data_IF_312955389702
#
_entry.id   IF_312955389702
#
_cell.length_a   1.000
_cell.length_b   1.000
_cell.length_c   1.000
_cell.angle_alpha   90.00
_cell.angle_beta   90.00
_cell.angle_gamma   90.00
#
_symmetry.space_group_name_H-M   'P 1'
#
loop_
_entity.id
_entity.type
_entity.pdbx_description
1 polymer ?
#
# COMPACT_ATOMS: atom_id res chain seq x y z
N UNK A 1 -14.74 -3.38 -8.82
CA UNK A 1 -14.63 -4.30 -7.55
C UNK A 1 -14.19 -5.77 -8.22
N UNK A 2 -12.74 -6.08 -7.81
CA UNK A 2 -12.29 -7.37 -7.98
C UNK A 2 -12.17 -8.03 -6.17
N UNK A 3 -12.56 -9.64 -6.04
CA UNK A 3 -12.11 -10.20 -5.28
C UNK A 3 -11.20 -11.28 -5.41
N UNK A 4 -11.68 -12.42 -4.48
CA UNK A 4 -10.42 -13.72 -4.46
C UNK A 4 -9.21 -13.66 -4.74
N UNK A 5 -8.88 -12.85 -5.13
CA UNK A 5 -7.39 -12.67 -5.49
C UNK A 5 -6.34 -13.70 -4.35
N UNK A 6 -5.48 -14.39 -5.22
CA UNK A 6 -4.45 -15.28 -4.82
C UNK A 6 -3.57 -15.52 -5.75
N UNK A 7 -2.46 -16.01 -5.43
CA UNK A 7 -0.72 -16.13 -6.10
C UNK A 7 -1.48 -16.80 -7.21
N UNK A 8 -2.65 -18.26 -7.48
CA UNK A 8 -3.00 -18.85 -8.55
C UNK A 8 -3.97 -17.91 -9.86
N UNK A 9 -4.56 -16.86 -9.16
CA UNK A 9 -4.69 -15.76 -10.45
C UNK A 9 -4.73 -14.60 -10.69
N UNK A 10 -2.90 -14.02 -9.36
CA UNK A 10 -2.35 -12.92 -9.39
C UNK A 10 -2.06 -12.24 -10.96
N UNK A 11 -1.45 -13.16 -11.77
CA UNK A 11 -0.52 -12.52 -12.88
C UNK A 11 -1.73 -12.29 -14.34
N UNK A 12 -3.07 -12.98 -14.03
CA UNK A 12 -4.93 -12.71 -14.71
C UNK A 12 -4.80 -11.32 -14.17
N UNK A 13 -5.16 -10.78 -13.02
CA UNK A 13 -5.52 -9.75 -12.38
C UNK A 13 -4.21 -8.46 -13.03
N UNK A 14 -2.75 -8.57 -13.00
CA UNK A 14 -1.51 -7.90 -13.29
C UNK A 14 -1.97 -7.73 -14.78
N UNK A 15 -2.04 -8.87 -15.67
CA UNK A 15 -2.61 -8.55 -17.28
C UNK A 15 -3.48 -7.90 -17.65
N UNK A 16 -4.68 -8.12 -16.62
CA UNK A 16 -5.89 -7.08 -16.74
C UNK A 16 -6.02 -5.91 -16.12
N UNK A 17 -4.68 -5.38 -15.03
CA UNK A 17 -4.64 -3.79 -15.22
C UNK A 17 -3.62 -3.49 -15.78
N UNK A 18 -2.86 -4.27 -16.45
CA UNK A 18 -1.63 -3.81 -17.07
C UNK A 18 -2.31 -2.61 -18.44
N UNK A 19 -3.27 -3.04 -18.97
CA UNK A 19 -4.51 -2.07 -19.56
C UNK A 19 -4.53 -0.99 -19.30
N UNK A 20 -4.95 -0.45 -18.11
CA UNK A 20 -5.61 1.03 -17.97
C UNK A 20 -4.08 1.75 -17.64
N UNK A 21 -3.62 1.65 -18.58
CA UNK A 21 -2.44 2.83 -18.63
C UNK A 21 -3.16 4.71 -18.62
N UNK A 22 -2.42 5.43 -18.21
CA UNK A 22 -2.73 7.29 -17.54
C UNK A 22 -3.71 7.43 -19.18
N UNK A 23 -5.04 7.97 -18.82
CA UNK A 23 -5.82 8.87 -19.23
C UNK A 23 -6.76 7.67 -19.62
N UNK A 24 -6.89 6.26 -19.30
CA UNK A 24 -7.77 5.60 -18.84
C UNK A 24 -9.08 6.09 -17.99
N UNK A 25 -10.38 5.67 -18.41
CA UNK A 25 -11.53 5.64 -17.42
C UNK A 25 -11.51 5.30 -16.52
N UNK A 26 -10.79 4.06 -15.50
CA UNK A 26 -10.63 3.16 -14.78
C UNK A 26 -9.62 4.06 -13.78
N UNK A 27 -10.51 5.24 -12.81
CA UNK A 27 -9.50 6.14 -11.83
C UNK A 27 -10.04 5.00 -10.14
N UNK A 28 -10.85 4.74 -10.20
CA UNK A 28 -11.32 4.00 -8.53
C UNK A 28 -11.15 2.55 -8.86
N UNK A 29 -10.12 1.54 -8.01
CA UNK A 29 -10.29 0.34 -8.21
C UNK A 29 -10.33 0.04 -6.58
N UNK A 30 -11.06 -1.51 -6.54
CA UNK A 30 -11.39 -2.31 -4.76
C UNK A 30 -10.53 -3.54 -5.09
N UNK A 31 -9.85 -3.80 -4.38
CA UNK A 31 -9.78 -5.11 -4.59
C UNK A 31 -10.05 -5.80 -2.93
N UNK A 32 -11.16 -7.03 -2.60
CA UNK A 32 -11.30 -7.54 -1.60
C UNK A 32 -10.84 -9.15 -1.64
N UNK A 33 -10.45 -9.59 -0.82
CA UNK A 33 -10.06 -11.11 -0.11
C UNK A 33 -9.06 -11.32 -0.73
N UNK A 34 -8.01 -10.94 -0.52
CA UNK A 34 -6.78 -10.75 -1.33
C UNK A 34 -5.56 -11.46 -0.70
N UNK A 35 -5.13 -13.14 -1.02
CA UNK A 35 -4.16 -13.24 0.04
C UNK A 35 -3.31 -13.64 -1.10
N UNK A 36 -1.78 -13.28 -0.65
CA UNK A 36 -0.85 -13.58 -1.25
C UNK A 36 0.12 -13.57 -0.83
N UNK A 37 1.56 -13.87 -1.82
CA UNK A 37 2.93 -13.92 -1.22
C UNK A 37 3.18 -12.33 -1.19
N UNK A 38 4.52 -11.94 -0.84
CA UNK A 38 4.97 -10.89 -0.91
C UNK A 38 4.88 -9.98 -2.22
N UNK A 39 5.84 -10.71 -3.25
CA UNK A 39 6.09 -10.19 -4.42
C UNK A 39 4.94 -10.14 -5.09
N UNK A 40 4.30 -10.84 -5.63
CA UNK A 40 2.60 -11.20 -5.95
C UNK A 40 1.87 -9.48 -5.60
N UNK A 41 2.22 -9.18 -3.98
CA UNK A 41 1.41 -8.32 -3.62
C UNK A 41 2.09 -6.74 -4.16
N UNK A 42 3.22 -6.95 -4.14
CA UNK A 42 3.96 -5.77 -4.37
C UNK A 42 3.93 -5.67 -5.92
N UNK A 43 3.68 -6.69 -6.95
CA UNK A 43 3.75 -6.57 -8.56
C UNK A 43 1.96 -6.58 -8.80
N UNK A 44 0.94 -6.15 -7.78
CA UNK A 44 -0.34 -5.89 -7.97
C UNK A 44 -0.15 -4.13 -7.74
N UNK A 45 0.60 -3.89 -6.56
CA UNK A 45 1.07 -2.20 -6.13
C UNK A 45 1.60 -1.67 -7.16
N UNK A 46 2.71 -2.27 -7.77
CA UNK A 46 3.60 -1.45 -8.62
C UNK A 46 2.80 -1.55 -10.24
N UNK A 47 1.96 -2.38 -10.50
CA UNK A 47 1.10 -2.40 -11.85
C UNK A 47 -0.02 -1.28 -11.57
N UNK A 48 -0.55 -1.27 -10.18
CA UNK A 48 -1.91 -0.46 -9.65
C UNK A 48 -1.36 1.12 -9.90
N UNK A 49 0.37 1.32 -9.49
CA UNK A 49 0.82 2.37 -9.49
C UNK A 49 1.24 3.16 -10.81
N UNK A 50 1.69 2.72 -11.62
CA UNK A 50 1.73 2.61 -13.36
C UNK A 50 0.89 3.29 -13.99
N UNK A 51 -0.89 2.69 -13.41
CA UNK A 51 -1.79 2.35 -14.05
C UNK A 51 -2.48 4.36 -14.08
N UNK A 52 -3.74 3.81 -14.60
CA UNK A 52 -4.91 5.65 -14.27
C UNK A 52 -5.63 5.73 -13.18
N UNK A 53 -5.18 4.61 -12.31
CA UNK A 53 -5.72 4.49 -11.19
C UNK A 53 -5.65 5.38 -10.03
N UNK A 54 -6.43 6.37 -9.61
CA UNK A 54 -6.34 7.48 -8.60
C UNK A 54 -6.64 6.86 -6.92
N UNK A 55 -7.42 6.03 -6.96
CA UNK A 55 -8.09 5.77 -5.53
C UNK A 55 -8.11 4.29 -5.50
N UNK A 56 -6.75 3.87 -4.89
CA UNK A 56 -6.87 2.46 -4.73
C UNK A 56 -7.66 1.93 -3.25
N UNK A 57 -8.20 0.73 -3.32
CA UNK A 57 -8.68 0.61 -1.71
C UNK A 57 -8.20 -1.41 -1.93
N UNK A 58 -7.90 -1.97 -0.84
CA UNK A 58 -7.92 -2.96 -0.70
C UNK A 58 -8.19 -3.54 0.83
N UNK A 59 -8.90 -4.96 0.87
CA UNK A 59 -10.14 -4.89 1.98
C UNK A 59 -9.69 -6.28 2.17
N UNK A 60 -9.38 -6.51 3.82
CA UNK A 60 -9.21 -8.24 3.79
C UNK A 60 -8.23 -8.55 3.00
N UNK A 61 -6.78 -7.86 3.99
CA UNK A 61 -5.31 -8.72 2.73
C UNK A 61 -4.80 -9.35 3.95
N UNK A 62 -4.87 -10.88 3.14
CA UNK A 62 -3.26 -11.58 3.96
C UNK A 62 -2.20 -11.66 2.69
N UNK A 63 -1.53 -11.04 3.49
CA UNK A 63 0.33 -11.18 3.43
C UNK A 63 0.63 -12.75 4.20
N UNK A 64 1.08 -13.51 2.87
CA UNK A 64 1.32 -14.78 3.05
C UNK A 64 2.70 -15.28 3.84
N UNK A 65 4.04 -14.79 2.81
CA UNK A 65 5.32 -15.15 3.12
C UNK A 65 5.80 -14.39 2.51
N UNK A 66 7.66 -14.17 2.98
CA UNK A 66 8.22 -13.97 2.17
C UNK A 66 8.91 -12.24 2.00
N UNK A 67 8.04 -11.82 3.07
CA UNK A 67 8.21 -9.89 3.14
C UNK A 67 9.77 -10.04 3.01
N UNK A 68 10.57 -9.20 2.11
CA UNK A 68 11.78 -8.80 1.68
C UNK A 68 11.89 -7.52 0.75
N UNK A 69 13.27 -7.04 1.04
CA UNK A 69 13.60 -5.90 0.75
C UNK A 69 12.54 -6.08 -0.57
N UNK A 70 12.04 -5.04 -1.04
CA UNK A 70 11.75 -4.86 -2.19
C UNK A 70 12.12 -2.96 -2.67
N UNK A 71 12.41 -3.12 -3.94
CA UNK A 71 12.44 -1.96 -4.79
C UNK A 71 11.29 -1.32 -5.53
N UNK A 72 10.54 -0.33 -5.05
CA UNK A 72 9.61 -0.12 -5.38
C UNK A 72 9.47 1.23 -6.14
N UNK A 73 9.28 1.19 -7.62
CA UNK A 73 9.38 2.63 -8.62
C UNK A 73 8.08 3.26 -8.21
N UNK A 74 8.05 4.55 -7.51
CA UNK A 74 7.48 5.61 -6.95
C UNK A 74 7.12 6.66 -7.76
N UNK A 75 7.88 6.20 -9.09
CA UNK A 75 7.52 7.44 -10.54
C UNK A 75 6.60 7.46 -11.15
N UNK A 76 6.06 8.59 -11.61
CA UNK A 76 4.90 8.39 -12.68
C UNK A 76 3.84 7.70 -11.96
N UNK A 77 2.99 8.09 -11.03
CA UNK A 77 2.27 7.79 -10.73
C UNK A 77 1.04 8.28 -10.73
N UNK A 78 -0.44 7.75 -11.13
CA UNK A 78 -1.44 8.75 -11.05
C UNK A 78 -2.28 8.61 -9.87
N UNK A 79 -2.30 7.72 -9.03
CA UNK A 79 -2.52 7.69 -7.14
C UNK A 79 -2.58 8.86 -6.44
N UNK A 80 -4.12 9.24 -5.86
CA UNK A 80 -3.70 10.07 -5.22
C UNK A 80 -4.26 9.72 -3.85
N UNK A 81 -5.04 8.44 -3.34
CA UNK A 81 -5.21 8.19 -2.27
C UNK A 81 -5.12 6.38 -2.59
N UNK A 82 -4.16 5.77 -1.18
CA UNK A 82 -4.36 4.51 -0.47
C UNK A 82 -5.23 3.97 0.53
N UNK A 83 -6.12 3.02 0.37
CA UNK A 83 -6.83 2.52 1.55
C UNK A 83 -6.77 1.16 1.50
N UNK A 84 -6.24 0.54 2.44
CA UNK A 84 -6.03 -0.76 3.58
C UNK A 84 -6.27 -0.88 4.63
N UNK A 85 -7.59 -2.28 4.46
CA UNK A 85 -8.04 -2.43 5.60
C UNK A 85 -7.99 -3.47 5.94
N UNK A 86 -8.36 -4.03 7.28
CA UNK A 86 -8.32 -5.99 7.89
C UNK A 86 -6.92 -6.37 6.91
N UNK A 87 -5.72 -6.07 7.40
CA UNK A 87 -4.56 -6.42 6.90
C UNK A 87 -3.89 -7.69 7.68
N UNK A 88 -3.50 -9.01 7.53
CA UNK A 88 -2.74 -10.02 8.16
C UNK A 88 -1.59 -10.26 7.72
N UNK A 89 -1.01 -10.20 8.57
CA UNK A 89 0.88 -11.03 7.78
C UNK A 89 0.80 -11.81 9.02
N UNK A 90 1.25 -13.02 8.00
CA UNK A 90 1.65 -13.92 8.23
C UNK A 90 2.90 -14.87 8.22
N UNK A 91 3.75 -14.12 7.76
CA UNK A 91 5.07 -13.91 8.12
C UNK A 91 5.48 -13.82 9.43
N UNK A 92 6.45 -14.45 9.81
CA UNK A 92 6.65 -14.44 11.38
C UNK A 92 7.88 -14.07 11.51
N UNK A 93 8.84 -13.94 10.60
CA UNK A 93 10.51 -13.59 10.02
C UNK A 93 10.88 -12.82 9.06
N UNK A 94 10.20 -11.68 9.59
CA UNK A 94 10.93 -10.10 8.65
C UNK A 94 11.30 -9.31 9.33
N UNK A 95 11.67 -8.06 8.45
CA UNK A 95 11.89 -6.95 8.73
C UNK A 95 10.75 -6.18 8.71
N UNK A 96 10.65 -5.39 9.85
CA UNK A 96 9.28 -4.39 9.79
C UNK A 96 9.53 -3.24 9.13
N UNK A 97 11.08 -3.02 9.00
CA UNK A 97 11.72 -1.55 8.26
C UNK A 97 11.00 -2.17 6.76
N UNK A 98 11.43 -3.14 5.82
CA UNK A 98 11.02 -3.63 4.59
C UNK A 98 9.56 -3.55 4.24
N UNK A 99 8.63 -4.10 5.35
CA UNK A 99 7.02 -3.79 5.23
C UNK A 99 6.94 -2.18 5.15
N UNK A 100 7.25 -1.56 5.99
CA UNK A 100 6.80 -0.31 6.21
C UNK A 100 7.26 0.86 5.18
N UNK A 101 8.78 0.46 5.03
CA UNK A 101 9.31 1.33 3.75
C UNK A 101 8.53 1.72 2.51
N UNK A 102 7.68 -0.01 2.28
CA UNK A 102 6.85 0.52 0.82
C UNK A 102 6.26 1.82 0.96
N UNK A 103 5.07 1.75 2.20
CA UNK A 103 3.97 2.57 2.39
C UNK A 103 4.57 4.12 2.93
N UNK A 104 5.41 4.00 3.57
CA UNK A 104 5.87 5.52 4.32
C UNK A 104 6.51 6.03 2.83
N UNK A 105 7.45 5.95 1.94
CA UNK A 105 7.53 6.34 0.88
C UNK A 105 6.61 6.75 -0.42
N UNK A 106 5.55 6.10 -0.16
CA UNK A 106 4.59 6.38 -0.90
C UNK A 106 4.34 8.11 -1.49
N UNK A 107 4.42 8.79 -2.61
CA UNK A 107 4.35 9.89 -3.10
C UNK A 107 2.86 10.27 -3.39
N UNK A 108 1.76 10.03 -2.24
CA UNK A 108 0.71 10.50 -2.51
C UNK A 108 0.13 11.12 -1.48
N UNK A 109 -1.34 11.59 -1.82
CA UNK A 109 -1.79 12.85 -0.61
C UNK A 109 -2.42 11.84 0.55
N UNK A 110 -3.14 11.13 -0.01
CA UNK A 110 -4.01 10.29 1.16
C UNK A 110 -3.54 8.79 1.73
N UNK A 111 -3.72 8.49 2.88
CA UNK A 111 -3.31 6.90 2.96
C UNK A 111 -4.04 7.02 4.25
N UNK A 112 -4.85 5.67 4.06
CA UNK A 112 -5.52 4.68 5.08
C UNK A 112 -5.03 3.74 5.57
N UNK A 113 -4.53 3.27 6.83
CA UNK A 113 -4.26 1.74 6.75
C UNK A 113 -4.86 1.84 8.29
N UNK A 114 -6.16 0.79 8.02
CA UNK A 114 -7.03 0.91 9.09
C UNK A 114 -7.30 -0.59 9.44
N UNK A 115 -7.78 -0.81 11.06
CA UNK A 115 -8.23 -2.31 11.19
C UNK A 115 -7.58 -3.57 11.05
N UNK A 116 -5.88 -3.18 11.25
CA UNK A 116 -4.88 -3.75 10.79
C UNK A 116 -3.68 -4.39 11.62
N UNK A 117 -3.40 -4.53 13.18
CA UNK A 117 -2.42 -4.46 14.29
C UNK A 117 -1.54 -3.99 14.10
N UNK A 118 -0.95 -2.55 13.16
CA UNK A 118 -0.25 -2.33 12.95
C UNK A 118 0.37 -1.62 14.13
N UNK A 119 1.68 -1.83 14.58
CA UNK A 119 2.32 -1.35 15.54
C UNK A 119 3.20 -0.37 15.32
N UNK A 120 3.51 0.33 13.69
CA UNK A 120 4.43 1.11 13.59
C UNK A 120 4.41 1.43 12.59
N UNK A 121 5.01 2.81 12.15
CA UNK A 121 5.43 3.08 10.68
C UNK A 121 6.63 4.41 10.94
N UNK A 122 6.98 3.79 9.59
CA UNK A 122 8.92 4.76 9.08
C UNK A 122 8.38 6.40 8.90
N UNK A 123 9.21 7.02 9.18
CA UNK A 123 9.02 8.34 9.02
C UNK A 123 9.48 7.98 7.08
N UNK A 124 8.95 8.82 6.18
CA UNK A 124 9.79 8.87 4.92
C UNK A 124 10.64 9.29 4.87
N UNK A 125 11.70 8.42 3.73
CA UNK A 125 13.06 8.86 3.68
C UNK A 125 13.12 10.30 3.07
N UNK A 126 12.21 10.94 2.45
CA UNK A 126 12.59 12.69 1.90
C UNK A 126 11.45 13.40 1.94
N UNK A 127 11.24 14.40 1.89
CA UNK A 127 9.81 15.32 2.35
C UNK A 127 8.75 14.61 1.18
N UNK A 128 8.14 14.12 2.02
CA UNK A 128 6.34 13.55 1.98
C UNK A 128 5.39 14.37 1.16
N UNK A 129 4.31 14.10 0.15
CA UNK A 129 3.00 14.84 -0.39
C UNK A 129 1.76 14.56 0.60
N UNK A 130 2.34 13.42 1.76
CA UNK A 130 1.01 13.32 2.82
C UNK A 130 0.22 14.42 2.98
N UNK A 131 -1.09 14.29 3.18
CA UNK A 131 -1.82 15.44 3.62
C UNK A 131 -2.42 15.00 5.19
N UNK A 132 -3.32 14.13 4.31
CA UNK A 132 -3.87 13.10 4.97
C UNK A 132 -3.30 11.22 5.35
N UNK A 133 -3.23 11.37 6.72
CA UNK A 133 -2.53 9.86 7.36
C UNK A 133 -3.82 9.56 8.28
N UNK A 134 -4.35 8.42 8.12
CA UNK A 134 -5.22 7.96 8.76
C UNK A 134 -5.23 6.25 9.95
N UNK A 135 -4.82 6.22 10.48
CA UNK A 135 -4.24 5.10 10.72
C UNK A 135 -4.67 4.04 12.05
N UNK A 136 -6.55 4.35 11.91
CA UNK A 136 -7.45 4.26 12.45
C UNK A 136 -7.40 2.52 13.21
N UNK A 137 -7.97 2.15 14.24
CA UNK A 137 -7.63 0.66 15.10
C UNK A 137 -6.51 -0.45 14.66
N UNK A 138 -5.18 0.86 14.73
CA UNK A 138 -4.22 -0.34 14.81
C UNK A 138 -3.60 0.14 16.50
N UNK A 139 -2.43 -1.16 16.40
CA UNK A 139 -1.99 -0.74 17.89
C UNK A 139 -0.56 0.22 18.13
N UNK A 140 -0.84 1.46 17.40
CA UNK A 140 0.62 2.12 17.18
C UNK A 140 1.01 2.59 18.51
N UNK A 141 1.91 3.02 18.63
CA UNK A 141 2.84 2.92 20.07
C UNK A 141 2.80 4.73 20.01
N UNK A 142 3.53 5.57 20.59
CA UNK A 142 3.54 6.85 20.77
C UNK A 142 5.07 7.01 19.96
N UNK A 143 5.71 6.28 19.92
CA UNK A 143 7.09 6.70 19.18
C UNK A 143 6.63 6.78 17.89
N UNK A 144 5.29 6.95 17.15
CA UNK A 144 4.89 7.19 15.60
C UNK A 144 5.42 8.32 15.47
N UNK A 145 6.39 8.75 14.03
CA UNK A 145 6.71 9.63 13.64
C UNK A 145 7.69 10.36 14.21
N UNK A 146 7.83 10.24 15.84
CA UNK A 146 8.87 10.67 16.75
C UNK A 146 10.01 11.03 15.67
N UNK A 147 10.94 12.59 15.81
CA UNK A 147 11.62 12.97 15.02
C UNK A 147 11.40 12.81 13.55
N UNK A 148 10.44 13.68 13.13
CA UNK A 148 10.03 13.13 11.81
C UNK A 148 9.62 14.42 10.78
N UNK A 149 11.22 14.89 10.45
CA UNK A 149 11.43 16.23 9.39
C UNK A 149 10.69 16.04 7.96
N UNK A 150 10.31 15.03 7.49
CA UNK A 150 9.36 14.94 6.01
C UNK A 150 7.91 14.82 6.08
N UNK A 151 7.07 14.95 7.37
CA UNK A 151 5.52 15.08 6.95
C UNK A 151 5.36 16.62 7.19
N UNK A 152 5.63 17.07 6.25
CA UNK A 152 5.43 18.62 6.47
C UNK A 152 4.10 19.50 6.09
N UNK A 153 3.34 18.83 5.54
CA UNK A 153 2.36 19.49 4.74
C UNK A 153 0.66 18.37 5.75
N UNK A 154 0.82 18.04 7.08
CA UNK A 154 -0.10 16.80 7.41
C UNK A 154 -1.05 18.04 8.13
N UNK A 155 -2.11 17.84 7.62
CA UNK A 155 -3.01 18.43 8.05
C UNK A 155 -4.40 17.22 9.04
N UNK A 156 -5.19 17.87 9.78
CA UNK A 156 -5.99 17.35 10.26
C UNK A 156 -7.33 17.31 10.55
#
# INVERSE_FOLDING_TARGET
>A
SLSEITNGNVMKLIALLSNFRKGSRLQNLTLTNVSVNWNALMEIFQTVWHSSIEYFNANNVTQLLDIKRYDFDYSGTSMKALTMKKIIITDLYFSQDDLYRIFANMNITDMTIADSEMIHMLCPSSKSRFRYLNFFKNDLTDLLFQECDNLLQLET
#
